data_IF_759362471843
#
_entry.id   IF_759362471843
#
_cell.length_a   1.000
_cell.length_b   1.000
_cell.length_c   1.000
_cell.angle_alpha   90.00
_cell.angle_beta   90.00
_cell.angle_gamma   90.00
#
_symmetry.space_group_name_H-M   'P 1'
#
loop_
_entity.id
_entity.type
_entity.pdbx_description
1 polymer ?
#
# COMPACT_ATOMS: atom_id res chain seq x y z
N UNK A 1 3.34 -13.46 -23.95
CA UNK A 1 3.18 -12.91 -23.81
C UNK A 1 3.11 -12.22 -23.15
N UNK A 2 3.44 -12.37 -23.00
CA UNK A 2 3.65 -11.36 -22.44
C UNK A 2 3.13 -11.11 -21.49
N UNK A 3 2.94 -10.62 -21.00
CA UNK A 3 2.64 -10.18 -20.05
C UNK A 3 3.17 -10.10 -19.65
N UNK A 4 2.57 -9.97 -19.67
CA UNK A 4 2.79 -9.33 -18.88
C UNK A 4 3.13 -9.00 -18.30
N UNK A 5 3.22 -8.62 -18.73
CA UNK A 5 3.85 -8.47 -17.64
C UNK A 5 3.35 -6.86 -17.80
N UNK A 6 2.07 -6.78 -16.84
CA UNK A 6 2.04 -5.53 -16.69
C UNK A 6 3.08 -4.30 -15.61
N UNK A 7 3.73 -3.91 -15.57
CA UNK A 7 4.70 -3.26 -14.71
C UNK A 7 4.06 -3.00 -13.34
N UNK A 8 5.00 -3.69 -11.92
CA UNK A 8 4.39 -3.04 -10.97
C UNK A 8 5.02 -1.97 -10.85
N UNK A 9 3.86 -1.07 -10.30
CA UNK A 9 3.81 -0.08 -9.29
C UNK A 9 4.45 0.16 -7.98
N UNK A 10 5.02 1.32 -7.68
CA UNK A 10 5.55 1.54 -6.31
C UNK A 10 5.00 3.14 -5.95
N UNK A 11 4.44 2.82 -4.82
CA UNK A 11 3.23 4.33 -4.34
C UNK A 11 4.40 4.80 -3.04
N UNK A 12 4.66 6.07 -3.36
CA UNK A 12 5.56 6.15 -2.48
C UNK A 12 4.16 7.10 -1.08
N UNK A 13 4.66 7.22 0.10
CA UNK A 13 3.81 7.64 0.96
C UNK A 13 2.77 8.44 0.84
N UNK A 14 3.12 9.69 0.05
CA UNK A 14 2.15 10.52 -0.22
C UNK A 14 1.20 10.30 -1.46
N UNK A 15 1.36 9.14 -2.31
CA UNK A 15 0.36 7.91 -3.07
C UNK A 15 -0.17 7.80 -2.51
N UNK A 16 -0.31 6.83 -1.14
CA UNK A 16 -0.69 6.00 -0.70
C UNK A 16 -1.84 7.11 0.22
N UNK A 17 -1.72 8.15 0.72
CA UNK A 17 -1.88 8.95 1.48
C UNK A 17 -2.97 9.52 0.03
N UNK A 18 -3.03 9.73 -0.69
CA UNK A 18 -4.44 10.10 -1.67
C UNK A 18 -5.25 9.09 -1.73
N UNK A 19 -4.90 7.91 -1.93
CA UNK A 19 -5.99 6.60 -1.81
C UNK A 19 -6.28 6.34 -0.73
N UNK A 20 -5.42 6.52 0.74
CA UNK A 20 -6.01 6.21 2.21
C UNK A 20 -5.58 7.45 3.08
N UNK A 21 -6.49 8.42 3.30
CA UNK A 21 -5.91 9.42 3.72
C UNK A 21 -5.49 9.49 5.85
N UNK A 22 -4.85 8.15 5.70
CA UNK A 22 -4.45 7.88 6.84
C UNK A 22 -3.17 8.84 7.16
N UNK A 23 -2.71 9.56 8.80
CA UNK A 23 -1.41 9.48 9.03
C UNK A 23 -0.79 8.61 9.09
N UNK A 24 0.62 9.21 8.86
CA UNK A 24 1.71 8.12 9.20
C UNK A 24 1.83 7.50 9.82
N UNK A 25 1.59 7.81 10.64
CA UNK A 25 1.59 7.25 12.58
C UNK A 25 0.75 6.10 12.74
N UNK A 26 -0.38 6.43 11.70
CA UNK A 26 -1.93 5.24 11.43
C UNK A 26 -1.25 4.38 11.22
N UNK A 27 -0.84 4.34 9.42
CA UNK A 27 -0.31 3.55 8.94
C UNK A 27 0.73 2.83 9.63
N UNK A 28 2.03 3.27 9.76
CA UNK A 28 3.17 2.18 10.11
C UNK A 28 2.65 1.20 11.69
N UNK A 29 1.24 1.99 12.69
CA UNK A 29 0.90 1.17 13.38
C UNK A 29 0.29 0.24 13.02
N UNK A 30 -0.92 0.21 11.95
CA UNK A 30 -1.29 -0.80 11.16
C UNK A 30 -0.38 -1.72 10.93
N UNK A 31 0.60 -1.65 10.51
CA UNK A 31 1.57 -2.61 9.91
C UNK A 31 1.90 -3.33 10.75
N UNK A 32 2.74 -2.47 12.08
CA UNK A 32 3.63 -3.52 13.31
C UNK A 32 2.13 -4.58 13.54
N UNK A 33 0.67 -4.20 13.36
CA UNK A 33 -0.34 -5.14 13.78
C UNK A 33 -0.72 -6.12 12.93
N UNK A 34 0.05 -6.12 11.69
CA UNK A 34 -0.14 -6.93 10.61
C UNK A 34 -1.67 -6.41 9.50
N UNK A 35 -1.54 -5.32 9.70
CA UNK A 35 -3.47 -4.96 9.32
C UNK A 35 -3.48 -3.55 8.29
N UNK A 36 -2.45 -3.78 7.64
CA UNK A 36 -1.51 -2.96 6.33
C UNK A 36 -0.53 -3.49 5.47
N UNK A 37 -0.93 -3.61 4.39
CA UNK A 37 0.73 -4.12 3.54
C UNK A 37 1.96 -3.68 4.05
N UNK A 38 2.66 -4.22 4.01
CA UNK A 38 4.22 -3.62 4.60
C UNK A 38 4.83 -2.49 3.45
N UNK A 39 5.76 -2.16 3.91
CA UNK A 39 6.47 -1.29 2.75
C UNK A 39 8.29 -1.86 2.25
N UNK A 40 7.93 -1.29 1.56
CA UNK A 40 9.08 -2.32 0.51
C UNK A 40 10.33 -1.29 0.65
N UNK A 41 11.64 -1.69 0.58
CA UNK A 41 12.56 -0.71 1.00
C UNK A 41 12.65 -0.49 -0.33
N UNK A 42 13.17 0.45 -0.47
CA UNK A 42 13.71 1.02 -2.13
C UNK A 42 14.98 1.10 -2.24
N UNK A 43 15.70 1.57 -1.21
CA UNK A 43 17.19 1.63 -1.28
C UNK A 43 17.47 0.74 0.07
N UNK A 44 18.34 0.16 -0.27
CA UNK A 44 19.28 -0.63 0.57
C UNK A 44 19.78 0.24 1.71
N UNK A 45 19.44 -0.17 2.43
CA UNK A 45 20.33 0.72 3.72
C UNK A 45 19.85 1.95 3.53
N UNK A 46 18.90 2.39 3.40
CA UNK A 46 18.62 4.02 2.79
C UNK A 46 16.99 4.05 3.30
N UNK A 47 16.59 5.44 3.35
CA UNK A 47 15.08 5.60 4.07
C UNK A 47 14.15 5.43 2.88
N UNK A 48 13.98 5.33 2.05
CA UNK A 48 13.61 5.40 0.61
C UNK A 48 12.47 4.39 1.13
N UNK A 49 11.18 4.65 1.09
CA UNK A 49 10.39 3.19 1.51
C UNK A 49 8.78 3.45 0.43
N UNK A 50 8.56 2.35 -0.05
CA UNK A 50 7.31 2.27 -1.19
C UNK A 50 6.29 1.48 -0.83
N UNK A 51 5.06 1.70 -1.28
CA UNK A 51 4.30 0.37 -1.18
C UNK A 51 4.00 -0.28 -2.57
N UNK A 52 3.60 -1.39 -2.79
CA UNK A 52 3.15 -2.44 -4.25
C UNK A 52 1.75 -1.73 -4.50
N UNK A 53 1.42 -1.26 -5.20
CA UNK A 53 0.10 -0.42 -6.22
C UNK A 53 -0.59 -1.73 -5.89
N UNK A 54 -0.82 -3.12 -6.43
CA UNK A 54 -1.50 -3.94 -6.39
C UNK A 54 -1.71 -4.09 -5.08
N UNK A 55 -1.06 -3.92 -3.98
CA UNK A 55 -1.26 -4.57 -2.73
C UNK A 55 -2.19 -3.33 -1.90
N UNK A 56 -1.99 -1.55 -2.00
CA UNK A 56 -2.35 -0.93 -2.16
C UNK A 56 -4.26 -0.85 -2.39
N UNK A 57 -4.32 -1.29 -3.83
CA UNK A 57 -5.56 -1.61 -4.21
C UNK A 57 -6.20 -2.72 -3.66
N UNK A 58 -5.52 -3.12 -3.33
CA UNK A 58 -6.16 -4.84 -2.45
C UNK A 58 -6.65 -3.99 -1.19
N UNK A 59 -6.04 -3.55 -0.56
CA UNK A 59 -6.59 -2.82 0.87
C UNK A 59 -7.45 -2.16 0.65
N UNK A 60 -7.77 -1.24 -0.77
CA UNK A 60 -9.11 -0.35 -0.67
C UNK A 60 -9.84 -1.41 -1.09
N UNK A 61 -9.84 -2.44 -1.95
CA UNK A 61 -10.84 -2.63 -2.34
C UNK A 61 -11.54 -3.76 -1.25
N UNK A 62 -10.72 -4.25 -0.76
CA UNK A 62 -11.06 -4.96 0.51
C UNK A 62 -12.26 -4.18 1.76
N UNK A 63 -11.84 -2.93 1.76
CA UNK A 63 -12.56 -1.73 2.46
C UNK A 63 -14.22 -1.57 2.01
N UNK A 64 -13.67 -1.33 0.56
CA UNK A 64 -14.61 -0.64 0.19
C UNK A 64 -16.09 -1.70 0.29
N UNK A 65 -15.84 -3.70 -0.17
CA UNK A 65 -16.48 -4.29 -0.03
C UNK A 65 -16.95 -4.56 1.05
N UNK A 66 -16.07 -4.47 2.42
CA UNK A 66 -16.68 -4.72 3.58
C UNK A 66 -17.87 -3.34 3.89
N UNK A 67 -17.95 -2.25 3.51
CA UNK A 67 -18.57 -1.09 3.58
C UNK A 67 -20.20 -1.31 2.71
N UNK A 68 -19.51 -1.97 1.64
CA UNK A 68 -21.24 -2.65 0.87
C UNK A 68 -22.13 -3.68 1.64
N UNK A 69 -21.32 -4.51 2.28
CA UNK A 69 -21.61 -5.52 3.09
C UNK A 69 -23.06 -4.83 4.14
N UNK A 70 -22.53 -3.80 4.77
CA UNK A 70 -23.02 -3.82 5.39
C UNK A 70 -24.50 -3.23 5.25
#
# INVERSE_FOLDING_TARGET
MIMETLPKRILRFKDVQKLIPFSRSYIYNLISQGRFPSQVKLIEGGRGAGWWEHEIQEYVNQRYTEHVAD
#
